data_IF_593032510771
#
_entry.id   IF_593032510771
#
_cell.length_a   1.000
_cell.length_b   1.000
_cell.length_c   1.000
_cell.angle_alpha   90.00
_cell.angle_beta   90.00
_cell.angle_gamma   90.00
#
_symmetry.space_group_name_H-M   'P 1'
#
loop_
_entity.id
_entity.type
_entity.pdbx_description
1 polymer ?
#
# COMPACT_ATOMS: atom_id res chain seq x y z
N UNK A 1 7.76 -10.88 -0.56
CA UNK A 1 6.28 -11.10 0.12
C UNK A 1 5.44 -10.54 -1.16
N UNK A 2 4.55 -10.74 -1.31
CA UNK A 2 3.50 -10.20 -2.07
C UNK A 2 2.81 -9.07 -1.74
N UNK A 3 2.12 -8.15 -2.71
CA UNK A 3 1.19 -7.54 -2.44
C UNK A 3 0.08 -7.61 -1.65
N UNK A 4 -0.56 -8.67 -1.93
CA UNK A 4 -1.79 -9.27 -0.64
C UNK A 4 -1.83 -9.66 0.60
N UNK A 5 -0.10 -10.42 1.00
CA UNK A 5 0.52 -10.53 2.12
C UNK A 5 0.65 -9.08 2.95
N UNK A 6 1.31 -7.99 1.79
CA UNK A 6 1.65 -6.94 2.68
C UNK A 6 0.09 -6.06 3.21
N UNK A 7 -0.81 -6.29 2.28
CA UNK A 7 -2.31 -6.02 2.40
C UNK A 7 -2.93 -6.52 3.54
N UNK A 8 -3.08 -7.52 4.02
CA UNK A 8 -3.43 -8.41 4.81
C UNK A 8 -2.62 -8.21 6.19
N UNK A 9 -1.36 -7.66 6.24
CA UNK A 9 -0.76 -7.83 7.53
C UNK A 9 -0.37 -6.47 7.96
N UNK A 10 -0.95 -5.47 6.81
CA UNK A 10 -1.01 -4.06 7.37
C UNK A 10 -2.37 -3.57 7.61
N UNK A 11 -3.25 -4.34 7.59
CA UNK A 11 -4.72 -4.20 7.51
C UNK A 11 -5.49 -3.30 6.19
N UNK A 12 -5.29 -3.13 5.79
CA UNK A 12 -5.40 -2.31 4.27
C UNK A 12 -6.07 -3.12 3.28
N UNK A 13 -6.49 -2.14 2.22
CA UNK A 13 -6.88 -2.67 0.80
C UNK A 13 -5.59 -3.10 0.12
N UNK A 14 -5.65 -4.15 -0.76
CA UNK A 14 -4.63 -4.22 -1.83
C UNK A 14 -4.53 -3.52 -2.92
N UNK A 15 -5.42 -2.57 -3.18
CA UNK A 15 -4.99 -1.10 -3.97
C UNK A 15 -4.00 -0.49 -3.63
N UNK A 16 -4.53 -0.30 -2.50
CA UNK A 16 -3.59 1.00 -1.50
C UNK A 16 -2.48 0.57 -1.61
N UNK A 17 -1.89 -1.03 -1.13
CA UNK A 17 -0.54 -1.87 -1.05
C UNK A 17 0.24 -1.34 -2.76
N UNK A 18 -1.07 -2.08 -3.46
CA UNK A 18 -0.46 -1.75 -5.00
C UNK A 18 -0.16 -0.31 -5.47
N UNK A 19 -0.46 0.48 -5.23
CA UNK A 19 -0.34 2.10 -5.68
C UNK A 19 0.93 2.30 -4.76
N UNK A 20 0.72 2.12 -3.48
CA UNK A 20 2.03 2.60 -3.05
C UNK A 20 3.11 1.63 -3.34
N UNK A 21 3.19 0.63 -3.96
CA UNK A 21 4.35 0.08 -4.97
C UNK A 21 4.50 0.26 -5.91
N UNK A 22 3.35 0.90 -6.86
CA UNK A 22 4.25 1.64 -8.10
C UNK A 22 4.71 2.94 -7.61
N UNK A 23 4.03 3.46 -7.23
CA UNK A 23 4.70 4.71 -6.73
C UNK A 23 6.33 4.96 -5.81
N UNK A 24 6.35 3.72 -5.50
CA UNK A 24 7.92 3.62 -4.47
C UNK A 24 8.34 2.55 -5.69
N UNK A 25 8.28 2.43 -6.54
CA UNK A 25 9.26 1.68 -7.54
C UNK A 25 9.64 0.04 -7.04
N UNK A 26 8.63 -0.44 -6.34
CA UNK A 26 8.87 -1.79 -5.92
C UNK A 26 8.98 -2.99 -6.88
N UNK A 27 9.89 -3.77 -6.63
CA UNK A 27 10.27 -4.45 -7.91
C UNK A 27 8.88 -5.47 -8.59
N UNK A 28 8.85 -5.78 -9.20
CA UNK A 28 7.60 -6.73 -10.11
C UNK A 28 7.89 -7.71 -11.11
N UNK A 29 7.30 -8.55 -11.10
CA UNK A 29 7.43 -9.90 -12.28
C UNK A 29 6.14 -9.76 -13.14
N UNK A 30 6.05 -9.81 -14.12
CA UNK A 30 4.90 -9.75 -15.12
C UNK A 30 5.12 -8.64 -15.95
N UNK A 31 4.15 -7.94 -16.87
CA UNK A 31 3.75 -7.73 -17.84
C UNK A 31 2.45 -6.42 -17.56
N UNK A 32 2.76 -5.16 -17.36
CA UNK A 32 1.22 -4.16 -17.84
C UNK A 32 0.22 -4.83 -16.96
N UNK A 33 -0.71 -5.71 -16.81
CA UNK A 33 -2.08 -5.52 -16.08
C UNK A 33 -1.73 -6.43 -15.21
N UNK A 34 -0.61 -7.85 -15.39
CA UNK A 34 -0.38 -8.43 -14.46
C UNK A 34 0.79 -8.50 -14.09
N UNK A 35 0.84 -7.69 -13.44
CA UNK A 35 2.22 -6.97 -12.26
C UNK A 35 1.79 -7.92 -11.22
N UNK A 36 3.20 -8.64 -10.61
CA UNK A 36 3.11 -9.27 -9.05
C UNK A 36 4.34 -8.41 -8.61
N UNK A 37 4.27 -7.33 -7.77
CA UNK A 37 5.04 -6.80 -7.36
C UNK A 37 5.35 -7.76 -5.98
N UNK A 38 7.26 -8.09 -5.73
CA UNK A 38 7.62 -8.64 -5.06
C UNK A 38 8.31 -7.98 -4.05
N UNK A 39 7.75 -7.79 -3.03
CA UNK A 39 7.84 -6.67 -1.66
C UNK A 39 9.45 -7.20 -0.64
N UNK A 40 10.46 -6.91 -0.98
CA UNK A 40 11.17 -7.06 0.43
C UNK A 40 10.80 -6.22 2.04
N UNK A 41 11.57 -6.86 2.75
CA UNK A 41 11.21 -6.71 4.17
C UNK A 41 11.39 -4.98 4.29
N UNK A 42 12.51 -4.37 3.91
CA UNK A 42 12.60 -2.69 3.78
C UNK A 42 11.25 -2.68 2.89
N UNK A 43 10.86 -2.86 2.08
CA UNK A 43 9.90 -1.59 1.92
C UNK A 43 8.64 -2.12 2.40
N UNK A 44 7.98 -3.35 2.88
CA UNK A 44 7.28 -3.11 3.83
C UNK A 44 7.34 -2.63 4.99
N UNK A 45 8.73 -2.18 5.66
CA UNK A 45 8.28 -1.47 6.32
C UNK A 45 8.37 -0.19 6.07
N UNK A 46 8.96 0.62 5.11
CA UNK A 46 8.55 2.03 4.66
C UNK A 46 7.15 2.35 4.65
N UNK A 47 6.63 1.22 3.52
CA UNK A 47 5.22 1.12 3.58
C UNK A 47 4.18 1.18 4.83
N UNK A 48 4.56 0.20 5.95
CA UNK A 48 3.98 0.64 7.56
C UNK A 48 4.45 2.23 8.20
N UNK A 49 5.60 2.83 7.57
CA UNK A 49 5.95 4.24 7.85
C UNK A 49 5.29 5.06 7.41
N UNK A 50 4.64 5.09 6.46
CA UNK A 50 3.55 5.86 5.40
C UNK A 50 2.67 6.46 5.98
N UNK A 51 2.25 7.71 5.60
CA UNK A 51 1.56 8.52 6.43
C UNK A 51 0.05 7.78 5.42
N UNK A 52 -0.45 7.24 6.89
CA UNK A 52 -1.53 6.94 6.46
C UNK A 52 -2.59 7.82 5.64
N UNK A 53 -3.57 8.15 4.91
CA UNK A 53 -4.43 9.61 4.51
C UNK A 53 -5.68 9.28 5.56
N UNK A 54 -5.55 10.11 6.67
CA UNK A 54 -6.31 10.05 7.26
C UNK A 54 -8.12 9.74 6.84
N UNK A 55 -8.46 9.12 8.21
CA UNK A 55 -9.85 9.27 7.50
C UNK A 55 -10.18 10.55 7.78
N UNK A 56 -10.96 10.79 6.27
CA UNK A 56 -11.44 12.24 6.35
C UNK A 56 -12.27 12.87 7.70
N UNK A 57 -11.46 13.52 8.44
CA UNK A 57 -12.33 14.08 10.02
C UNK A 57 -13.71 14.73 9.03
N UNK A 58 -14.38 14.02 9.49
CA UNK A 58 -15.57 14.76 9.19
C UNK A 58 -15.69 16.17 10.19
N UNK A 59 -15.58 17.19 9.16
CA UNK A 59 -15.52 18.35 10.09
C UNK A 59 -16.98 18.17 10.71
N UNK A 60 -17.90 17.97 11.73
CA UNK A 60 -19.24 17.91 11.79
C UNK A 60 -18.95 19.39 12.81
N UNK A 61 -19.69 20.58 11.81
CA UNK A 61 -19.49 21.15 12.21
C UNK A 61 -21.12 21.17 13.16
N UNK A 62 -21.28 21.69 14.47
CA UNK A 62 -22.34 22.10 15.21
C UNK A 62 -22.56 23.09 15.24
N UNK A 63 -23.40 23.87 14.17
CA UNK A 63 -23.68 25.38 14.40
C UNK A 63 -25.04 25.30 15.49
#
# INVERSE_FOLDING_TARGET
MTTNEVAAKAGCSTIAARKWALENGVSYAGSDRAKIYLWSEEDYERFLKRPKPGKRAKIVDNS
#
